data_IF_414519064293
#
_entry.id   IF_414519064293
#
_cell.length_a   1.000
_cell.length_b   1.000
_cell.length_c   1.000
_cell.angle_alpha   90.00
_cell.angle_beta   90.00
_cell.angle_gamma   90.00
#
_symmetry.space_group_name_H-M   'P 1'
#
loop_
_entity.id
_entity.type
_entity.pdbx_description
1 polymer ?
#
# COMPACT_ATOMS: atom_id res chain seq x y z
N UNK A 1 58.97 54.83 38.23
CA UNK A 1 59.21 54.21 37.38
C UNK A 1 57.95 54.65 36.06
N UNK A 2 59.14 54.12 34.86
CA UNK A 2 58.95 53.56 34.15
C UNK A 2 57.05 53.20 33.62
N UNK A 3 56.25 53.72 32.10
CA UNK A 3 56.59 54.27 30.82
C UNK A 3 55.50 54.86 30.32
N UNK A 4 54.70 56.21 29.86
CA UNK A 4 55.10 56.57 28.77
C UNK A 4 54.17 56.32 27.57
N UNK A 5 53.58 57.08 27.24
CA UNK A 5 52.97 57.71 25.97
C UNK A 5 51.47 57.40 25.27
N UNK A 6 50.96 58.20 25.20
CA UNK A 6 50.32 58.34 23.77
C UNK A 6 49.12 57.46 23.20
N UNK A 7 48.01 57.40 22.60
CA UNK A 7 47.69 58.80 21.54
C UNK A 7 46.69 59.14 20.98
N UNK A 8 45.69 59.96 20.65
CA UNK A 8 44.93 60.28 19.20
C UNK A 8 43.50 59.15 18.96
N UNK A 9 42.33 59.34 18.93
CA UNK A 9 41.75 60.78 18.29
C UNK A 9 40.19 60.94 17.92
N UNK A 10 39.82 61.07 18.45
CA UNK A 10 38.48 61.48 18.13
C UNK A 10 37.71 61.96 16.82
N UNK A 11 37.44 61.26 16.23
CA UNK A 11 36.49 61.99 14.36
C UNK A 11 35.46 61.57 14.42
N UNK A 12 34.08 62.15 14.95
CA UNK A 12 32.73 62.20 14.47
C UNK A 12 31.97 61.27 12.93
N UNK A 13 30.92 61.37 13.13
CA UNK A 13 30.02 61.67 12.48
C UNK A 13 28.38 61.65 12.55
N UNK A 14 28.04 63.08 11.99
CA UNK A 14 27.08 63.54 12.31
C UNK A 14 25.73 62.90 11.51
N UNK A 15 24.40 62.93 12.67
CA UNK A 15 23.08 62.35 12.48
C UNK A 15 22.34 63.07 11.01
N UNK A 16 21.91 63.03 9.85
CA UNK A 16 21.05 63.21 9.56
C UNK A 16 19.59 62.17 9.19
N UNK A 17 18.48 62.32 9.82
CA UNK A 17 17.35 61.11 9.18
C UNK A 17 16.74 62.50 8.72
N UNK A 18 15.31 61.53 8.09
CA UNK A 18 14.38 62.00 7.32
C UNK A 18 14.40 62.16 5.71
N UNK A 19 13.70 61.88 4.42
CA UNK A 19 12.37 61.29 4.42
C UNK A 19 12.52 61.12 2.86
N UNK A 20 11.80 59.66 2.59
CA UNK A 20 11.55 59.93 1.32
C UNK A 20 10.60 58.44 1.04
N UNK A 21 9.56 58.93 1.15
CA UNK A 21 8.00 57.86 0.84
C UNK A 21 8.36 57.27 -0.37
N UNK A 22 7.80 55.96 -0.48
CA UNK A 22 7.35 55.07 -1.83
C UNK A 22 6.58 54.18 -1.45
N UNK A 23 5.79 54.42 -2.16
CA UNK A 23 4.56 53.41 -2.06
C UNK A 23 4.93 53.16 -2.99
N UNK A 24 5.41 51.88 -2.81
CA UNK A 24 5.04 50.41 -4.07
C UNK A 24 3.69 49.65 -4.25
N UNK A 25 3.32 50.26 -5.55
CA UNK A 25 2.02 49.44 -6.11
C UNK A 25 2.25 48.34 -6.26
N UNK A 26 1.83 46.81 -5.66
CA UNK A 26 1.62 45.94 -5.66
C UNK A 26 1.31 45.34 -6.63
N UNK A 27 1.55 45.70 -8.26
CA UNK A 27 0.66 45.07 -8.97
C UNK A 27 0.43 43.40 -8.87
N UNK A 28 -0.87 43.07 -8.88
CA UNK A 28 -1.54 41.91 -9.26
C UNK A 28 -0.92 40.74 -10.07
N UNK A 29 0.14 40.14 -10.39
CA UNK A 29 0.25 39.36 -11.64
C UNK A 29 0.05 38.00 -10.99
N UNK A 30 -0.89 37.87 -11.72
CA UNK A 30 -1.87 36.25 -11.86
C UNK A 30 -0.78 35.02 -12.96
N UNK A 31 -0.22 34.49 -12.18
CA UNK A 31 1.10 33.29 -12.86
C UNK A 31 -0.41 32.20 -12.57
N UNK A 32 -1.17 31.51 -13.26
CA UNK A 32 -1.03 30.27 -12.79
C UNK A 32 -0.62 29.29 -13.83
N UNK A 33 0.43 28.88 -13.32
CA UNK A 33 0.94 27.38 -14.25
C UNK A 33 1.23 26.18 -12.98
N UNK A 34 0.81 25.41 -13.63
CA UNK A 34 0.95 24.41 -12.24
C UNK A 34 2.34 23.19 -11.89
N UNK A 35 2.74 23.51 -10.87
CA UNK A 35 3.64 22.64 -10.31
C UNK A 35 3.51 21.47 -9.94
N UNK A 36 4.13 20.90 -9.52
CA UNK A 36 3.99 19.47 -8.58
C UNK A 36 5.49 19.68 -7.55
N UNK A 37 5.07 19.94 -6.67
CA UNK A 37 6.28 20.17 -5.43
C UNK A 37 6.21 18.83 -4.04
N UNK A 38 7.12 18.10 -4.43
CA UNK A 38 7.26 16.90 -3.85
C UNK A 38 8.06 17.71 -2.52
N UNK A 39 7.37 17.82 -1.17
CA UNK A 39 7.68 18.42 0.46
C UNK A 39 8.33 17.12 0.74
N UNK A 40 9.50 17.62 0.78
CA UNK A 40 10.55 16.63 1.81
C UNK A 40 10.42 17.36 3.26
N UNK A 41 10.24 16.26 4.53
CA UNK A 41 9.73 16.92 5.63
C UNK A 41 10.86 17.64 6.21
N UNK A 42 10.19 18.51 6.40
CA UNK A 42 9.90 19.62 7.89
C UNK A 42 9.23 19.54 9.23
N UNK A 43 9.25 18.72 10.05
CA UNK A 43 8.33 18.80 11.05
C UNK A 43 8.03 20.30 11.27
N UNK A 44 6.88 20.80 10.95
CA UNK A 44 6.02 22.21 12.36
C UNK A 44 4.67 21.82 12.17
N UNK A 45 4.16 21.40 13.27
CA UNK A 45 2.55 21.24 13.55
C UNK A 45 1.81 23.04 13.60
N UNK A 46 0.88 22.95 12.76
CA UNK A 46 -0.22 23.70 13.19
C UNK A 46 -1.21 23.44 13.68
N UNK A 47 -1.58 24.34 14.91
CA UNK A 47 -3.26 24.56 15.30
C UNK A 47 -4.31 24.51 14.87
N UNK A 48 -4.82 24.01 15.15
CA UNK A 48 -6.85 23.74 14.57
C UNK A 48 -7.58 24.44 14.20
N UNK A 49 -7.81 24.60 13.24
CA UNK A 49 -9.25 25.40 13.36
C UNK A 49 -10.03 24.81 11.52
N UNK A 50 -10.97 24.07 11.30
CA UNK A 50 -11.97 23.75 10.88
C UNK A 50 -12.47 22.37 10.65
N UNK A 51 -13.70 21.92 11.53
CA UNK A 51 -13.77 20.61 11.07
C UNK A 51 -14.87 20.29 9.65
N UNK A 52 -14.11 20.44 8.80
CA UNK A 52 -15.47 20.06 7.56
C UNK A 52 -15.43 18.83 7.93
N UNK A 53 -16.63 18.29 7.72
CA UNK A 53 -16.51 16.60 7.83
C UNK A 53 -16.66 15.83 6.14
N UNK A 54 -15.10 15.75 6.11
CA UNK A 54 -14.45 15.28 5.42
C UNK A 54 -14.74 13.88 5.44
N UNK A 55 -15.61 13.28 4.98
CA UNK A 55 -15.86 11.44 5.55
C UNK A 55 -14.40 10.97 5.89
N UNK A 56 -14.05 10.46 6.48
CA UNK A 56 -12.60 10.03 7.02
C UNK A 56 -11.93 9.31 6.13
N UNK A 57 -11.10 9.63 4.92
CA UNK A 57 -10.42 8.59 3.69
C UNK A 57 -9.85 7.77 4.38
N UNK A 58 -10.21 6.81 4.85
CA UNK A 58 -9.11 5.30 5.50
C UNK A 58 -8.52 4.73 4.06
N UNK A 59 -6.82 4.69 4.31
CA UNK A 59 -6.22 4.71 3.41
C UNK A 59 -5.95 3.08 3.70
N UNK A 60 -6.59 2.29 3.03
CA UNK A 60 -5.87 0.55 3.25
C UNK A 60 -5.01 0.00 2.47
N UNK A 61 -4.31 -0.91 3.27
CA UNK A 61 -2.76 -1.17 2.86
C UNK A 61 -2.25 -2.26 3.05
N UNK A 62 -1.64 -3.05 2.40
CA UNK A 62 -1.37 -4.86 2.40
C UNK A 62 -0.02 -4.88 2.72
N UNK A 63 0.54 -5.01 3.38
CA UNK A 63 2.23 -5.60 3.52
C UNK A 63 2.22 -7.11 3.17
N UNK A 64 3.03 -7.79 2.05
CA UNK A 64 3.22 -8.68 1.84
C UNK A 64 4.39 -9.15 1.23
N UNK A 65 5.34 -10.45 2.16
CA UNK A 65 6.48 -11.07 1.39
C UNK A 65 6.32 -12.41 1.54
N UNK A 66 7.35 -13.35 1.32
CA UNK A 66 7.42 -14.67 1.09
C UNK A 66 8.56 -15.70 1.93
N UNK A 67 8.05 -16.35 2.73
CA UNK A 67 8.98 -17.29 3.16
C UNK A 67 9.22 -18.00 1.80
N UNK A 68 10.15 -18.12 1.77
CA UNK A 68 10.72 -19.03 0.19
C UNK A 68 11.54 -20.32 1.20
N UNK A 69 11.24 -21.71 0.79
CA UNK A 69 11.83 -22.59 1.32
C UNK A 69 12.26 -23.31 -0.28
N UNK A 70 13.92 -23.80 -0.31
CA UNK A 70 14.53 -23.93 -1.92
C UNK A 70 15.71 -25.12 -1.12
N UNK A 71 15.96 -25.92 -1.22
CA UNK A 71 16.77 -27.10 -1.32
C UNK A 71 17.15 -27.06 0.34
N UNK A 72 15.82 -27.23 1.33
CA UNK A 72 16.38 -26.68 2.61
C UNK A 72 16.89 -25.42 3.29
N UNK A 73 16.85 -24.79 2.70
CA UNK A 73 16.85 -23.11 2.78
C UNK A 73 16.22 -22.34 2.73
N UNK A 74 15.75 -21.29 4.16
CA UNK A 74 14.95 -20.44 4.06
C UNK A 74 15.75 -18.91 3.67
N UNK A 75 15.02 -18.91 3.09
CA UNK A 75 15.03 -16.91 2.82
C UNK A 75 13.56 -16.04 2.59
N UNK A 76 13.38 -15.03 2.78
CA UNK A 76 12.43 -14.25 2.46
C UNK A 76 12.82 -13.26 0.88
N UNK A 77 11.57 -13.54 -0.23
CA UNK A 77 11.42 -12.70 -0.70
C UNK A 77 10.15 -11.60 -1.19
N UNK A 78 10.29 -11.19 -2.69
CA UNK A 78 8.87 -10.15 -2.72
C UNK A 78 7.73 -11.32 -3.59
N UNK A 79 7.20 -11.06 -3.78
CA UNK A 79 6.11 -11.64 -5.26
C UNK A 79 6.48 -11.39 -6.14
N UNK A 80 7.03 -10.70 -6.40
CA UNK A 80 7.82 -10.42 -7.95
C UNK A 80 9.42 -11.55 -8.27
N UNK A 81 9.57 -12.07 -7.38
CA UNK A 81 10.58 -13.07 -7.11
C UNK A 81 10.35 -14.02 -8.34
N UNK A 82 11.54 -14.89 -8.81
CA UNK A 82 11.50 -15.84 -9.57
C UNK A 82 11.60 -17.25 -8.78
N UNK A 83 10.46 -17.92 -9.09
CA UNK A 83 10.06 -18.91 -8.33
C UNK A 83 10.71 -20.35 -9.40
N UNK A 84 11.16 -21.38 -8.96
CA UNK A 84 11.52 -22.80 -9.45
C UNK A 84 10.36 -23.56 -9.30
N UNK A 85 10.09 -24.91 -9.80
CA UNK A 85 9.96 -26.08 -9.24
C UNK A 85 10.63 -27.15 -8.52
N UNK A 86 8.96 -27.12 -7.14
CA UNK A 86 9.72 -27.70 -5.98
C UNK A 86 10.21 -26.63 -5.10
N UNK A 87 9.95 -24.83 -5.21
CA UNK A 87 10.02 -24.28 -4.56
C UNK A 87 8.67 -24.43 -3.12
N UNK A 88 9.31 -24.17 -2.21
CA UNK A 88 7.98 -24.17 -0.72
C UNK A 88 7.87 -22.81 -0.61
N UNK A 89 6.84 -21.96 -0.83
CA UNK A 89 6.37 -20.65 -0.40
C UNK A 89 5.39 -20.38 0.59
N UNK A 90 5.41 -19.60 1.36
CA UNK A 90 4.66 -19.47 2.66
C UNK A 90 4.34 -17.86 2.35
N UNK A 91 3.23 -17.08 2.39
CA UNK A 91 2.74 -15.63 2.38
C UNK A 91 2.80 -15.21 3.62
N UNK A 92 3.30 -14.18 3.92
CA UNK A 92 3.33 -13.47 5.49
C UNK A 92 2.58 -11.88 4.99
N UNK A 93 1.94 -11.52 5.82
CA UNK A 93 0.83 -10.42 5.13
C UNK A 93 0.44 -10.04 6.46
N UNK A 94 0.39 -8.18 6.32
CA UNK A 94 -0.31 -7.49 7.47
C UNK A 94 -1.09 -6.28 6.93
N UNK A 95 -2.28 -6.10 7.56
CA UNK A 95 -2.85 -4.99 6.70
C UNK A 95 -2.80 -3.65 8.15
N UNK A 96 -3.06 -2.65 7.38
CA UNK A 96 -2.84 -1.45 8.35
C UNK A 96 -4.16 -0.96 9.39
N UNK A 97 -5.71 -1.73 8.76
CA UNK A 97 -7.36 -1.70 9.44
C UNK A 97 -7.24 -3.38 9.67
N UNK A 98 -8.60 -3.23 10.72
CA UNK A 98 -9.16 -4.12 10.90
C UNK A 98 -10.09 -5.07 9.44
N UNK A 99 -9.92 -5.95 8.66
CA UNK A 99 -11.10 -6.34 7.65
C UNK A 99 -10.72 -7.92 8.06
N UNK A 100 -11.51 -8.46 6.58
CA UNK A 100 -11.85 -9.53 6.70
C UNK A 100 -10.50 -10.10 5.33
N UNK A 101 -9.54 -10.82 5.56
CA UNK A 101 -9.22 -11.49 3.80
C UNK A 101 -9.27 -12.75 2.91
N UNK A 102 -9.42 -12.37 2.01
CA UNK A 102 -9.81 -13.35 1.06
C UNK A 102 -8.34 -13.52 -0.14
N UNK A 103 -8.17 -14.57 -0.39
CA UNK A 103 -6.77 -14.83 -0.95
C UNK A 103 -7.33 -16.04 -2.22
N UNK A 104 -7.15 -15.55 -3.68
CA UNK A 104 -8.00 -16.79 -4.35
C UNK A 104 -6.49 -17.02 -5.34
N UNK A 105 -5.99 -18.00 -5.69
CA UNK A 105 -5.45 -18.22 -6.85
C UNK A 105 -6.50 -17.99 -8.56
N UNK A 106 -5.56 -17.19 -9.25
CA UNK A 106 -6.53 -17.81 -10.65
C UNK A 106 -5.80 -18.31 -11.67
N UNK A 107 -6.34 -19.66 -12.33
CA UNK A 107 -5.51 -20.66 -13.05
C UNK A 107 -6.03 -20.21 -14.36
N UNK A 108 -4.79 -21.05 -15.06
CA UNK A 108 -4.46 -20.39 -16.90
C UNK A 108 -6.13 -20.38 -17.69
N UNK A 109 -6.95 -21.36 -16.75
CA UNK A 109 -8.42 -21.27 -17.69
C UNK A 109 -9.36 -19.95 -17.14
N UNK A 110 -8.91 -19.83 -16.15
CA UNK A 110 -9.82 -18.24 -15.77
C UNK A 110 -10.73 -18.33 -14.70
N UNK A 111 -10.25 -20.23 -14.27
CA UNK A 111 -11.14 -20.52 -13.12
C UNK A 111 -10.19 -20.33 -11.96
N UNK A 112 -11.01 -19.30 -10.52
CA UNK A 112 -10.66 -19.41 -9.19
C UNK A 112 -10.45 -20.33 -8.23
N UNK A 113 -9.28 -20.42 -7.17
CA UNK A 113 -9.49 -21.52 -6.10
C UNK A 113 -9.36 -20.36 -5.01
N UNK A 114 -10.00 -20.79 -4.05
CA UNK A 114 -10.16 -20.21 -2.80
C UNK A 114 -8.40 -20.67 -1.96
N UNK A 115 -7.81 -20.16 -1.50
CA UNK A 115 -6.71 -20.50 -1.21
C UNK A 115 -6.71 -20.17 0.49
N UNK A 116 -7.55 -19.16 0.87
CA UNK A 116 -8.40 -18.43 1.84
C UNK A 116 -9.34 -17.84 2.23
N UNK A 117 -10.26 -18.06 3.34
CA UNK A 117 -10.68 -18.82 3.71
C UNK A 117 -11.28 -20.30 3.57
N UNK A 118 -10.08 -21.46 3.88
CA UNK A 118 -10.92 -22.87 3.41
C UNK A 118 -10.76 -23.49 4.26
N UNK A 119 -11.24 -24.91 3.92
CA UNK A 119 -11.19 -25.81 5.28
C UNK A 119 -10.10 -26.42 5.81
N UNK A 120 -8.81 -26.77 5.31
CA UNK A 120 -7.88 -27.13 5.95
C UNK A 120 -6.84 -25.75 6.09
N UNK A 121 -6.62 -24.80 5.59
CA UNK A 121 -6.36 -23.24 5.86
C UNK A 121 -6.84 -22.75 6.75
N UNK A 122 -7.93 -22.99 7.56
CA UNK A 122 -8.75 -21.76 8.16
C UNK A 122 -9.85 -21.42 7.68
N UNK A 123 -10.96 -21.66 8.39
CA UNK A 123 -11.78 -20.72 8.19
C UNK A 123 -12.43 -19.37 8.77
N UNK A 124 -11.45 -18.96 9.71
CA UNK A 124 -11.41 -17.45 10.20
C UNK A 124 -10.66 -16.14 9.02
N UNK A 125 -11.35 -15.87 8.86
CA UNK A 125 -10.90 -14.77 7.68
C UNK A 125 -11.05 -13.60 8.12
N UNK A 126 -11.19 -13.44 9.47
CA UNK A 126 -10.96 -12.05 9.91
C UNK A 126 -9.53 -11.68 10.55
N UNK A 127 -8.82 -10.35 10.05
CA UNK A 127 -7.39 -9.66 10.02
C UNK A 127 -7.72 -9.07 10.80
N UNK A 128 -6.97 -8.61 12.14
CA UNK A 128 -6.49 -7.90 12.98
C UNK A 128 -5.43 -6.67 12.37
N UNK A 129 -5.88 -5.22 12.28
CA UNK A 129 -4.85 -4.47 12.18
C UNK A 129 -3.45 -4.93 13.16
N UNK A 130 -2.46 -4.18 12.08
CA UNK A 130 -0.90 -4.51 12.34
C UNK A 130 -0.62 -5.89 13.42
N UNK A 131 -1.01 -6.96 13.14
CA UNK A 131 -0.75 -8.28 13.31
C UNK A 131 -0.18 -9.15 11.97
N UNK A 132 0.51 -10.43 12.11
CA UNK A 132 1.30 -10.92 11.28
C UNK A 132 0.06 -11.78 10.89
N UNK A 133 0.09 -12.47 9.55
CA UNK A 133 -1.17 -13.50 9.14
C UNK A 133 -0.05 -14.21 7.99
N UNK A 134 0.35 -15.46 7.59
CA UNK A 134 0.33 -16.42 7.06
C UNK A 134 -0.77 -17.12 6.32
N UNK A 135 -0.43 -17.39 5.07
CA UNK A 135 -1.35 -18.38 4.40
C UNK A 135 -0.27 -19.43 3.20
N UNK A 136 -0.30 -20.62 3.54
CA UNK A 136 -1.49 -21.19 3.96
C UNK A 136 -0.87 -21.24 5.88
N UNK A 137 -2.25 -21.22 6.59
CA UNK A 137 -1.63 -21.34 7.78
C UNK A 137 -0.96 -22.45 8.53
N UNK A 138 -1.59 -23.35 7.71
CA UNK A 138 -0.56 -25.18 8.22
C UNK A 138 0.01 -24.95 6.79
N UNK A 139 1.08 -25.55 6.72
CA UNK A 139 1.62 -26.41 5.72
C UNK A 139 2.94 -25.15 4.77
N UNK A 140 3.03 -25.35 3.51
CA UNK A 140 3.38 -24.26 2.54
C UNK A 140 2.94 -24.50 1.38
N UNK A 141 2.72 -23.76 0.48
CA UNK A 141 2.01 -24.37 -1.07
C UNK A 141 3.71 -24.75 -1.80
N UNK A 142 3.53 -25.87 -2.87
CA UNK A 142 4.42 -26.10 -3.82
C UNK A 142 4.67 -25.60 -5.06
N UNK A 143 5.49 -25.61 -5.79
CA UNK A 143 5.54 -25.38 -6.81
C UNK A 143 5.75 -26.34 -8.13
N UNK A 144 4.90 -27.13 -8.94
CA UNK A 144 4.79 -27.77 -9.03
C UNK A 144 6.28 -28.02 -10.72
N UNK A 145 5.84 -29.10 -11.04
CA UNK A 145 7.04 -28.48 -12.54
C UNK A 145 5.98 -28.17 -13.67
N UNK A 146 5.38 -27.75 -13.64
CA UNK A 146 4.63 -26.71 -14.85
C UNK A 146 4.67 -25.20 -14.58
N UNK A 147 5.90 -24.86 -15.06
CA UNK A 147 6.47 -23.66 -15.66
C UNK A 147 5.42 -22.53 -16.10
N UNK A 148 5.40 -21.46 -15.50
CA UNK A 148 4.03 -20.33 -15.79
C UNK A 148 3.91 -19.14 -14.86
N UNK A 149 2.90 -18.55 -14.89
CA UNK A 149 2.68 -17.35 -14.60
C UNK A 149 1.37 -17.18 -13.53
N UNK A 150 1.43 -18.23 -12.04
CA UNK A 150 0.44 -18.22 -10.97
C UNK A 150 0.09 -16.67 -10.43
N UNK A 151 -0.89 -16.57 -11.08
CA UNK A 151 -2.05 -15.45 -10.54
C UNK A 151 -2.67 -15.71 -9.09
N UNK A 152 -2.34 -14.66 -7.98
CA UNK A 152 -2.64 -14.46 -6.67
C UNK A 152 -3.35 -13.44 -6.89
N UNK A 153 -4.81 -13.82 -6.49
CA UNK A 153 -5.88 -12.60 -6.33
C UNK A 153 -6.16 -12.19 -4.73
N UNK A 154 -5.85 -10.86 -3.99
CA UNK A 154 -6.22 -10.96 -2.60
C UNK A 154 -7.45 -9.57 -2.64
N UNK A 155 -8.26 -9.57 -1.64
CA UNK A 155 -9.55 -8.94 -1.36
C UNK A 155 -9.34 -8.74 -0.35
N UNK A 156 -9.46 -7.31 0.46
CA UNK A 156 -9.35 -7.34 1.95
C UNK A 156 -11.08 -6.20 1.99
N UNK A 157 -11.76 -6.45 3.02
CA UNK A 157 -12.73 -5.81 2.90
C UNK A 157 -13.06 -5.48 4.33
N UNK A 158 -13.52 -4.52 5.12
CA UNK A 158 -13.95 -4.13 6.45
C UNK A 158 -15.09 -4.54 6.88
N UNK A 159 -16.04 -5.44 5.95
CA UNK A 159 -16.97 -6.11 6.22
C UNK A 159 -17.29 -7.73 5.28
N UNK A 160 -17.96 -8.28 5.63
CA UNK A 160 -18.33 -9.69 4.82
C UNK A 160 -18.88 -9.27 3.61
N UNK A 161 -18.20 -10.01 2.19
CA UNK A 161 -18.36 -9.53 1.04
C UNK A 161 -19.67 -10.69 0.68
N UNK A 162 -20.98 -10.47 0.18
CA UNK A 162 -22.02 -11.53 0.00
C UNK A 162 -21.62 -12.94 -1.08
N UNK A 163 -21.23 -11.93 -2.10
CA UNK A 163 -20.44 -12.69 -3.10
C UNK A 163 -19.13 -13.29 -3.11
N UNK A 164 -18.28 -13.15 -2.20
CA UNK A 164 -17.43 -14.05 -1.59
C UNK A 164 -17.73 -14.86 -0.51
N UNK A 165 -18.45 -14.43 0.55
CA UNK A 165 -18.85 -15.48 1.17
C UNK A 165 -19.23 -16.82 0.72
N UNK A 166 -20.62 -16.73 -0.31
CA UNK A 166 -20.85 -17.85 -1.72
C UNK A 166 -19.76 -18.47 -2.05
N UNK A 167 -18.13 -17.74 -2.94
CA UNK A 167 -17.21 -18.42 -3.06
C UNK A 167 -16.54 -19.26 -2.26
N UNK A 168 -16.75 -19.25 -0.82
CA UNK A 168 -15.84 -19.84 0.17
C UNK A 168 -17.18 -21.32 0.55
N UNK A 169 -17.94 -21.00 0.76
CA UNK A 169 -18.79 -21.95 0.44
C UNK A 169 -19.04 -23.00 -0.38
N UNK A 170 -19.12 -22.28 -1.70
CA UNK A 170 -18.85 -23.53 -3.01
C UNK A 170 -17.25 -23.97 -2.70
N UNK A 171 -16.08 -23.25 -2.68
CA UNK A 171 -14.87 -23.56 -2.67
C UNK A 171 -14.51 -24.83 -1.19
N UNK A 172 -15.40 -24.84 -0.38
CA UNK A 172 -15.66 -25.50 0.69
C UNK A 172 -16.13 -26.90 0.25
N UNK A 173 -17.03 -27.17 -1.26
CA UNK A 173 -18.04 -28.28 -1.48
C UNK A 173 -16.68 -28.91 -2.04
N UNK A 174 -16.45 -28.26 -3.31
CA UNK A 174 -15.17 -28.30 -4.18
C UNK A 174 -13.86 -28.59 -4.22
N UNK A 175 -13.45 -28.68 -3.11
CA UNK A 175 -12.19 -28.71 -2.76
C UNK A 175 -11.10 -27.63 -3.51
N UNK A 176 -11.42 -26.21 -2.86
CA UNK A 176 -10.75 -25.14 -3.29
C UNK A 176 -11.52 -24.11 -4.44
N UNK A 177 -12.04 -24.93 -5.32
CA UNK A 177 -12.84 -24.35 -7.08
C UNK A 177 -13.37 -23.84 -6.51
N UNK A 178 -13.93 -22.52 -7.57
CA UNK A 178 -14.45 -21.60 -6.84
C UNK A 178 -15.18 -21.14 -8.93
N UNK A 179 -16.17 -22.01 -9.37
CA UNK A 179 -16.86 -21.89 -10.72
C UNK A 179 -17.89 -21.29 -10.93
N UNK A 180 -19.40 -21.36 -10.16
CA UNK A 180 -19.58 -20.91 -9.88
C UNK A 180 -19.99 -19.14 -9.33
N UNK A 181 -19.51 -18.86 -8.14
CA UNK A 181 -19.23 -17.87 -7.87
C UNK A 181 -18.16 -16.96 -8.97
N UNK A 182 -17.23 -17.63 -9.74
CA UNK A 182 -16.54 -16.82 -10.61
C UNK A 182 -17.07 -15.68 -10.92
N UNK A 183 -18.17 -15.41 -11.66
CA UNK A 183 -18.78 -14.17 -11.92
C UNK A 183 -19.00 -13.18 -10.85
N UNK A 184 -19.22 -13.40 -9.58
CA UNK A 184 -19.19 -12.48 -8.79
C UNK A 184 -17.75 -12.12 -8.25
N UNK A 185 -17.12 -13.04 -8.03
CA UNK A 185 -15.37 -12.43 -8.11
C UNK A 185 -14.83 -11.57 -8.96
N UNK A 186 -15.44 -11.59 -10.41
CA UNK A 186 -14.85 -11.07 -11.80
C UNK A 186 -15.50 -9.53 -11.20
N UNK A 187 -16.95 -10.09 -10.40
CA UNK A 187 -17.67 -8.26 -10.84
C UNK A 187 -17.05 -7.55 -9.32
N UNK A 188 -16.34 -7.97 -8.43
CA UNK A 188 -15.79 -7.34 -7.61
C UNK A 188 -14.63 -6.83 -8.13
N UNK A 189 -13.49 -7.36 -9.06
CA UNK A 189 -12.31 -6.78 -9.22
C UNK A 189 -12.74 -5.95 -10.18
N UNK A 190 -13.65 -5.98 -11.24
CA UNK A 190 -14.30 -4.77 -12.13
C UNK A 190 -14.67 -3.85 -11.52
N UNK A 191 -15.51 -3.75 -10.82
CA UNK A 191 -16.35 -2.81 -9.70
C UNK A 191 -14.85 -2.24 -9.32
N UNK A 192 -13.95 -2.37 -8.87
CA UNK A 192 -12.78 -1.48 -8.53
C UNK A 192 -11.53 -1.31 -9.98
N UNK A 193 -11.34 -1.98 -11.03
CA UNK A 193 -10.99 -1.29 -12.03
C UNK A 193 -11.18 -0.15 -12.87
N UNK A 194 -12.64 -0.15 -12.95
CA UNK A 194 -13.95 0.90 -13.48
C UNK A 194 -13.33 2.01 -12.73
N UNK A 195 -13.22 1.65 -11.34
CA UNK A 195 -13.51 3.37 -10.22
C UNK A 195 -11.37 3.93 -10.56
N UNK A 196 -10.89 2.61 -10.09
CA UNK A 196 -9.23 3.08 -11.11
C UNK A 196 -9.24 4.28 -11.73
N UNK A 197 -9.90 3.84 -13.13
CA UNK A 197 -9.52 4.53 -14.11
C UNK A 197 -10.34 6.10 -13.91
N UNK A 198 -11.23 6.04 -12.82
CA UNK A 198 -11.77 7.41 -12.74
C UNK A 198 -11.44 8.63 -11.87
N UNK A 199 -10.71 8.35 -11.31
CA UNK A 199 -10.02 8.92 -10.40
C UNK A 199 -8.59 9.18 -9.52
N UNK A 200 -8.22 10.64 -10.12
CA UNK A 200 -6.67 11.33 -9.61
C UNK A 200 -5.22 10.16 -10.02
N UNK A 201 -4.26 11.05 -9.60
CA UNK A 201 -2.80 10.52 -9.40
C UNK A 201 -2.63 9.50 -8.12
N UNK A 202 -2.60 8.00 -8.43
CA UNK A 202 -2.10 7.58 -7.52
C UNK A 202 -1.12 7.49 -7.28
N UNK A 203 -0.25 7.87 -5.95
CA UNK A 203 0.85 7.36 -5.72
C UNK A 203 1.21 6.42 -5.67
N UNK A 204 1.84 5.41 -6.41
CA UNK A 204 2.66 4.25 -6.23
C UNK A 204 3.83 4.40 -5.56
N UNK A 205 3.99 3.60 -4.01
CA UNK A 205 5.06 4.02 -3.77
C UNK A 205 5.93 2.60 -4.58
N UNK A 206 7.16 3.02 -5.03
CA UNK A 206 7.72 2.00 -5.77
C UNK A 206 8.43 0.75 -4.64
N UNK A 207 8.33 -0.42 -5.08
CA UNK A 207 8.74 -1.12 -4.10
C UNK A 207 9.72 -0.95 -3.77
N UNK A 208 10.11 -0.59 -2.97
CA UNK A 208 11.19 -0.94 -1.69
C UNK A 208 12.34 -2.33 -1.70
N UNK A 209 12.44 -2.61 -3.17
CA UNK A 209 13.64 -3.69 -3.68
C UNK A 209 15.04 -4.20 -2.18
N UNK A 210 15.19 -2.79 -1.63
CA UNK A 210 16.00 -2.75 -0.24
C UNK A 210 15.49 -3.52 1.07
N UNK A 211 14.07 -3.22 1.04
CA UNK A 211 13.38 -3.88 2.13
C UNK A 211 12.63 -5.22 2.17
N UNK A 212 12.45 -5.69 0.72
CA UNK A 212 11.74 -7.11 0.47
C UNK A 212 10.42 -7.29 1.05
N UNK A 213 10.07 -5.88 0.93
CA UNK A 213 8.48 -6.20 1.56
C UNK A 213 7.54 -5.26 0.44
N UNK A 214 6.69 -5.74 -0.20
CA UNK A 214 5.78 -5.35 -1.10
C UNK A 214 4.41 -4.73 -0.55
N UNK A 215 4.42 -3.61 -0.23
CA UNK A 215 3.66 -2.58 -0.15
C UNK A 215 2.13 -2.38 -1.20
N UNK A 216 1.57 -2.46 -0.75
CA UNK A 216 0.45 -2.14 -1.82
C UNK A 216 -0.87 -1.21 -0.77
N UNK A 217 -1.01 -0.08 -1.30
CA UNK A 217 -2.32 0.71 -1.03
C UNK A 217 -3.17 0.80 -1.57
N UNK A 218 -4.36 1.04 -1.16
CA UNK A 218 -5.61 1.86 -1.72
C UNK A 218 -5.81 3.19 -0.81
N UNK A 219 -6.77 4.03 -1.46
CA UNK A 219 -7.36 5.00 -0.43
C UNK A 219 -8.85 4.69 -1.21
N UNK A 220 -9.49 3.94 0.00
CA UNK A 220 -11.02 3.23 -0.13
C UNK A 220 -11.88 4.88 0.40
N UNK A 221 -12.98 4.94 -0.63
CA UNK A 221 -13.48 5.92 -0.53
C UNK A 221 -14.73 5.93 0.31
N UNK A 222 -15.36 4.62 1.13
CA UNK A 222 -15.92 3.99 2.19
C UNK A 222 -15.39 3.08 2.62
N UNK A 223 -15.49 2.45 4.20
CA UNK A 223 -14.70 1.41 5.06
C UNK A 223 -15.68 0.13 3.93
N UNK A 224 -16.78 0.23 3.48
CA UNK A 224 -17.28 -1.00 3.18
C UNK A 224 -16.86 -1.39 1.46
N UNK A 225 -15.80 -0.52 1.13
CA UNK A 225 -15.10 -0.88 -0.20
C UNK A 225 -14.18 -1.73 -0.19
N UNK A 226 -14.27 -3.40 -0.98
CA UNK A 226 -12.78 -3.82 -0.57
C UNK A 226 -12.02 -3.32 -1.43
N UNK A 227 -11.08 -3.42 -1.06
CA UNK A 227 -9.50 -3.49 -1.52
C UNK A 227 -8.71 -4.67 -2.55
N UNK A 228 -8.16 -4.35 -3.25
CA UNK A 228 -7.95 -5.49 -4.53
C UNK A 228 -6.76 -5.63 -5.20
N UNK A 229 -6.22 -6.66 -4.51
CA UNK A 229 -4.45 -6.91 -4.81
C UNK A 229 -4.45 -7.73 -5.72
N UNK A 230 -3.05 -7.81 -7.16
CA UNK A 230 -2.72 -9.23 -7.84
C UNK A 230 -1.73 -9.23 -7.12
N UNK A 231 -1.25 -10.33 -7.42
CA UNK A 231 0.47 -10.43 -7.20
C UNK A 231 0.41 -11.60 -8.56
N UNK A 232 1.41 -11.68 -9.43
CA UNK A 232 1.84 -12.64 -10.28
C UNK A 232 3.38 -12.79 -9.94
N UNK A 233 3.03 -14.26 -9.42
CA UNK A 233 4.41 -15.25 -8.96
C UNK A 233 4.82 -15.85 -10.35
N UNK A 234 6.36 -15.09 -10.71
CA UNK A 234 7.07 -15.89 -12.38
C UNK A 234 7.52 -17.25 -11.72
N UNK A 235 7.04 -18.29 -11.86
CA UNK A 235 7.48 -19.61 -12.13
C UNK A 235 8.27 -20.32 -13.20
N UNK A 236 9.47 -20.14 -13.03
CA UNK A 236 10.66 -20.55 -14.36
C UNK A 236 11.30 -22.13 -14.09
#
# INVERSE_FOLDING_TARGET
MKRSLFVLFFVGLVSFAFLAENLVNVADAKRKTRDLVFEEDEEESPSAKAKEDIGKVEKVALKTTIELLRDGKKSTVLPNHEFKSGDRVKFIYTTNTDCYAYWLSQGSSGDYYMLFPHAKGGMDNEVKKNEIYTIPVKGKFRFDDKKGVEKILVILATERVPELEEAVKEAAATRGKVAASAAPVKSVEKKQKAKRKTRDLVFEEDEDEDTGISTKTQTAASAAEPFVVYYELVHN
#
